data_IF_812537188063
#
_entry.id   IF_812537188063
#
_cell.length_a   1.000
_cell.length_b   1.000
_cell.length_c   1.000
_cell.angle_alpha   90.00
_cell.angle_beta   90.00
_cell.angle_gamma   90.00
#
_symmetry.space_group_name_H-M   'P 1'
#
loop_
_entity.id
_entity.type
_entity.pdbx_description
1 polymer ?
#
# COMPACT_ATOMS: atom_id res chain seq x y z
N UNK A 1 -24.73 -24.41 12.63
CA UNK A 1 -24.21 -23.38 12.98
C UNK A 1 -22.50 -23.49 12.28
N UNK A 2 -22.68 -24.01 11.67
CA UNK A 2 -21.37 -23.31 10.94
C UNK A 2 -21.02 -22.43 9.74
N UNK A 3 -22.14 -21.95 8.88
CA UNK A 3 -22.87 -21.06 8.16
C UNK A 3 -22.33 -19.46 9.18
N UNK A 4 -22.94 -19.25 10.00
CA UNK A 4 -22.50 -18.01 11.31
C UNK A 4 -21.13 -17.78 11.46
N UNK A 5 -21.05 -18.44 11.70
CA UNK A 5 -19.20 -18.55 12.21
C UNK A 5 -17.99 -18.33 11.10
N UNK A 6 -18.56 -18.80 9.71
CA UNK A 6 -17.72 -18.65 8.46
C UNK A 6 -17.92 -16.99 8.15
N UNK A 7 -19.28 -16.50 8.47
CA UNK A 7 -19.39 -15.12 8.14
C UNK A 7 -18.99 -14.60 9.22
N UNK A 8 -18.74 -14.40 10.42
CA UNK A 8 -18.07 -13.48 11.83
C UNK A 8 -16.63 -14.01 11.37
N UNK A 9 -15.75 -14.67 10.65
CA UNK A 9 -14.54 -15.05 10.61
C UNK A 9 -14.16 -13.72 9.05
N UNK A 10 -14.62 -14.23 8.44
CA UNK A 10 -14.81 -13.06 6.91
C UNK A 10 -15.01 -11.68 7.51
N UNK A 11 -16.09 -11.55 8.37
CA UNK A 11 -16.12 -9.87 8.76
C UNK A 11 -14.67 -9.66 9.45
N UNK A 12 -14.15 -10.60 10.06
CA UNK A 12 -13.07 -10.32 11.18
C UNK A 12 -11.88 -9.79 10.72
N UNK A 13 -11.88 -10.58 9.26
CA UNK A 13 -10.79 -10.53 8.51
C UNK A 13 -10.48 -9.37 8.12
N UNK A 14 -11.97 -9.00 7.33
CA UNK A 14 -12.23 -7.28 6.77
C UNK A 14 -11.77 -6.46 7.25
N UNK A 15 -11.88 -6.45 9.45
CA UNK A 15 -11.83 -5.55 10.11
C UNK A 15 -10.11 -5.27 10.24
N UNK A 16 -9.79 -7.01 10.06
CA UNK A 16 -8.04 -7.12 10.32
C UNK A 16 -7.53 -6.22 8.93
N UNK A 17 -8.05 -6.49 7.70
CA UNK A 17 -7.68 -5.79 6.57
C UNK A 17 -7.73 -4.16 6.56
N UNK A 18 -8.24 -3.76 7.16
CA UNK A 18 -8.47 -2.23 7.59
C UNK A 18 -7.45 -2.14 8.37
N UNK A 19 -7.09 -2.71 9.56
CA UNK A 19 -6.10 -2.08 10.00
C UNK A 19 -4.70 -2.06 9.96
N UNK A 20 -4.49 -3.47 9.45
CA UNK A 20 -3.16 -3.68 8.76
C UNK A 20 -2.96 -2.43 8.22
N UNK A 21 -3.89 -2.33 6.63
CA UNK A 21 -3.88 -1.39 5.69
C UNK A 21 -3.51 0.07 6.58
N UNK A 22 -4.33 0.52 7.61
CA UNK A 22 -3.88 2.10 8.25
C UNK A 22 -2.70 2.10 8.90
N UNK A 23 -1.98 0.64 9.36
CA UNK A 23 -0.64 0.59 9.72
C UNK A 23 0.30 0.66 8.55
N UNK A 24 0.26 0.00 7.55
CA UNK A 24 1.06 -0.20 6.75
C UNK A 24 1.09 1.47 6.10
N UNK A 25 0.06 2.21 5.84
CA UNK A 25 -0.31 3.46 5.43
C UNK A 25 0.30 4.55 6.21
N UNK A 26 0.72 4.20 7.42
CA UNK A 26 1.27 5.38 8.08
C UNK A 26 3.01 4.90 8.37
N UNK A 27 2.93 3.64 8.10
CA UNK A 27 4.55 3.26 8.40
C UNK A 27 5.27 3.76 6.79
N UNK A 28 4.42 4.01 6.01
CA UNK A 28 5.02 4.02 4.40
C UNK A 28 5.68 5.51 4.71
N UNK A 29 4.25 6.46 5.13
CA UNK A 29 5.01 8.28 5.54
C UNK A 29 6.42 7.97 6.47
N UNK A 30 6.55 7.37 7.59
CA UNK A 30 7.58 7.53 7.86
C UNK A 30 8.78 6.87 7.46
N UNK A 31 8.75 6.00 6.78
CA UNK A 31 10.25 5.18 6.32
C UNK A 31 9.96 5.97 4.21
N UNK A 32 8.93 7.04 3.83
CA UNK A 32 9.42 7.62 3.02
C UNK A 32 10.60 7.70 2.06
N UNK A 33 10.91 7.57 0.67
CA UNK A 33 12.33 7.87 0.18
C UNK A 33 13.29 6.53 0.84
N UNK A 34 12.78 5.51 2.21
CA UNK A 34 13.59 4.01 2.63
C UNK A 34 13.60 3.29 1.60
N UNK A 35 14.92 2.34 1.58
CA UNK A 35 14.83 0.92 0.94
C UNK A 35 13.94 0.42 1.21
N UNK A 36 12.90 0.27 1.99
CA UNK A 36 12.16 -0.80 2.26
C UNK A 36 10.55 -0.45 1.91
N UNK A 37 10.29 1.03 1.14
CA UNK A 37 9.06 1.56 1.43
C UNK A 37 8.29 0.91 -0.38
N UNK A 38 8.94 0.67 -1.22
CA UNK A 38 8.27 -0.58 -1.90
C UNK A 38 7.81 -2.03 -1.62
N UNK A 39 8.33 -2.84 -0.88
CA UNK A 39 8.53 -3.99 -0.07
C UNK A 39 7.34 -4.00 0.79
N UNK A 40 7.21 -2.70 1.75
CA UNK A 40 6.28 -2.88 2.52
C UNK A 40 4.92 -2.00 1.71
N UNK A 41 4.88 -1.63 0.90
CA UNK A 41 3.59 -1.35 -0.31
C UNK A 41 3.23 -2.92 -1.14
N UNK A 42 3.82 -3.66 -1.26
CA UNK A 42 3.92 -5.26 -1.86
C UNK A 42 2.70 -5.67 -0.73
N UNK A 43 3.63 -5.49 0.47
CA UNK A 43 3.21 -6.47 1.52
C UNK A 43 1.75 -6.10 1.77
N UNK A 44 1.33 -5.08 2.14
CA UNK A 44 0.34 -3.58 1.87
C UNK A 44 -0.47 -4.79 1.12
N UNK A 45 -0.75 -4.40 0.22
CA UNK A 45 -1.14 -4.95 -1.31
C UNK A 45 -1.39 -6.03 -1.19
N UNK A 46 -0.86 -7.16 -1.41
CA UNK A 46 -0.88 -9.18 -1.45
C UNK A 46 -1.82 -8.79 0.05
N UNK A 47 -1.39 -9.02 1.12
CA UNK A 47 -2.63 -9.08 2.32
C UNK A 47 -4.00 -8.64 1.90
N UNK A 48 -4.12 -7.48 1.53
CA UNK A 48 -5.32 -6.85 1.06
C UNK A 48 -5.82 -7.73 0.17
N UNK A 49 -4.92 -8.10 -0.78
CA UNK A 49 -5.91 -9.10 -1.69
C UNK A 49 -6.15 -10.33 -1.45
N UNK A 50 -5.60 -11.25 -0.54
CA UNK A 50 -6.05 -12.64 0.31
C UNK A 50 -6.99 -11.86 0.90
N UNK A 51 -7.06 -11.01 1.61
CA UNK A 51 -8.25 -11.06 2.84
C UNK A 51 -9.83 -10.93 1.90
N UNK A 52 -9.63 -9.98 0.80
CA UNK A 52 -10.30 -9.43 -0.40
C UNK A 52 -10.83 -11.12 -1.06
N UNK A 53 -9.89 -11.89 -1.51
CA UNK A 53 -10.38 -12.94 -2.14
C UNK A 53 -11.18 -13.94 -1.07
N UNK A 54 -10.92 -13.70 0.41
CA UNK A 54 -11.38 -14.91 1.38
C UNK A 54 -12.85 -14.47 1.81
N UNK A 55 -13.14 -12.92 2.43
CA UNK A 55 -14.12 -12.56 2.51
C UNK A 55 -15.19 -11.81 1.55
N UNK A 56 -14.60 -12.12 -0.10
CA UNK A 56 -15.35 -11.99 -1.01
C UNK A 56 -15.91 -10.37 -1.01
N UNK A 57 -14.80 -9.70 -0.83
CA UNK A 57 -14.80 -7.85 -0.99
C UNK A 57 -14.70 -7.75 0.17
N UNK A 58 -14.76 -6.01 0.05
CA UNK A 58 -14.49 -5.03 1.14
C UNK A 58 -15.45 -4.62 1.59
N UNK A 59 -15.82 -4.15 2.92
CA UNK A 59 -16.78 -2.76 3.47
C UNK A 59 -16.42 -1.60 2.98
N UNK A 60 -16.81 -0.12 3.30
CA UNK A 60 -16.50 0.62 2.77
C UNK A 60 -15.81 1.28 3.53
N UNK A 61 -15.56 1.12 4.85
CA UNK A 61 -13.75 1.75 5.21
C UNK A 61 -12.80 1.17 5.27
N UNK A 62 -12.85 -0.23 4.89
CA UNK A 62 -11.90 -0.98 4.59
C UNK A 62 -11.50 -0.44 3.19
N UNK A 63 -12.29 -0.70 2.05
CA UNK A 63 -11.87 0.11 0.53
C UNK A 63 -11.09 1.24 0.90
N UNK A 64 -11.81 2.16 1.74
CA UNK A 64 -10.65 3.62 1.79
C UNK A 64 -9.92 3.57 2.19
N UNK A 65 -9.55 2.77 2.91
CA UNK A 65 -8.01 2.24 3.62
C UNK A 65 -7.20 1.70 2.55
N UNK A 66 -7.78 1.35 1.94
CA UNK A 66 -7.00 0.46 0.72
C UNK A 66 -6.76 1.42 -0.31
N UNK A 67 -7.84 2.19 -0.83
CA UNK A 67 -7.65 3.35 -1.68
C UNK A 67 -6.48 4.39 -1.39
N UNK A 68 -6.33 4.95 -0.30
CA UNK A 68 -5.47 5.50 0.43
C UNK A 68 -4.06 4.49 -0.09
N UNK A 69 -3.99 3.71 0.91
CA UNK A 69 -2.80 3.22 0.85
C UNK A 69 -2.26 3.10 -1.18
N UNK A 70 -3.31 3.29 -2.04
CA UNK A 70 -3.07 2.97 -3.14
C UNK A 70 -2.52 4.60 -3.61
N UNK A 71 -3.20 5.52 -3.31
CA UNK A 71 -2.90 6.94 -3.38
C UNK A 71 -1.07 7.26 -2.72
N UNK A 72 -1.08 7.06 -2.13
CA UNK A 72 0.29 7.00 -1.32
C UNK A 72 0.91 6.26 -2.21
N UNK A 73 1.31 5.42 -2.66
CA UNK A 73 2.25 4.56 -3.80
C UNK A 73 2.51 5.17 -4.97
N UNK A 74 1.11 5.87 -5.22
CA UNK A 74 1.17 6.26 -6.45
C UNK A 74 1.97 7.76 -6.27
N UNK A 75 2.00 8.39 -4.95
CA UNK A 75 2.48 9.66 -5.24
C UNK A 75 4.06 9.23 -4.58
N UNK A 76 4.65 7.98 -3.77
CA UNK A 76 5.89 7.67 -3.95
C UNK A 76 6.74 7.32 -5.35
N UNK A 77 5.93 6.60 -6.41
CA UNK A 77 6.45 6.56 -7.35
C UNK A 77 6.52 7.27 -8.42
N UNK A 78 5.78 8.62 -7.96
CA UNK A 78 6.18 10.08 -9.10
C UNK A 78 7.41 10.50 -8.34
N UNK A 79 7.50 11.20 -6.91
CA UNK A 79 8.21 11.65 -6.62
C UNK A 79 9.88 11.30 -6.75
N UNK A 80 9.83 9.65 -6.96
CA UNK A 80 10.76 8.28 -7.24
C UNK A 80 11.23 8.81 -8.34
N UNK A 81 10.42 8.70 -9.49
CA UNK A 81 10.52 9.20 -10.82
C UNK A 81 11.24 10.94 -11.17
N UNK A 82 10.62 11.26 -10.45
CA UNK A 82 11.19 13.11 -10.76
C UNK A 82 12.62 13.26 -9.59
N UNK A 83 12.86 12.74 -8.41
CA UNK A 83 14.11 12.38 -8.59
C UNK A 83 15.19 11.31 -9.35
N UNK A 84 14.91 10.73 -10.04
CA UNK A 84 15.91 9.60 -10.96
C UNK A 84 15.74 11.01 -12.03
N UNK A 85 14.89 11.93 -12.87
CA UNK A 85 14.70 12.76 -13.52
C UNK A 85 15.92 14.09 -13.62
N UNK A 86 15.47 14.21 -12.50
CA UNK A 86 16.90 15.12 -11.74
C UNK A 86 18.39 15.00 -11.91
N UNK A 87 18.29 13.80 -10.96
CA UNK A 87 19.73 12.92 -11.25
C UNK A 87 20.56 13.17 -12.21
N UNK A 88 19.16 11.99 -12.94
CA UNK A 88 19.84 11.68 -14.92
C UNK A 88 20.22 13.32 -15.51
N UNK A 89 19.90 14.37 -15.59
CA UNK A 89 19.52 16.01 -15.72
C UNK A 89 21.00 16.42 -15.03
N UNK A 90 21.14 16.07 -13.91
CA UNK A 90 22.61 17.05 -13.36
C UNK A 90 23.83 16.29 -14.13
N UNK A 91 23.61 14.63 -14.27
CA UNK A 91 24.50 13.95 -14.76
C UNK A 91 24.74 13.98 -15.86
N UNK A 92 24.05 14.26 -16.93
CA UNK A 92 23.96 15.29 -18.44
C UNK A 92 24.87 16.15 -18.42
N UNK A 93 24.65 17.43 -17.13
CA UNK A 93 25.45 18.74 -17.54
C UNK A 93 26.93 18.10 -16.70
N UNK A 94 27.18 17.49 -15.89
CA UNK A 94 28.66 16.82 -15.39
C UNK A 94 29.10 16.32 -17.07
N UNK A 95 28.44 15.92 -16.61
CA UNK A 95 29.26 14.67 -18.33
C UNK A 95 29.72 16.12 -19.38
N UNK A 96 29.07 16.95 -19.77
CA UNK A 96 29.41 17.72 -20.77
C UNK A 96 30.76 19.09 -20.29
N UNK A 97 30.51 19.35 -18.82
CA UNK A 97 31.76 19.94 -18.75
C UNK A 97 32.92 19.31 -18.44
#
# INVERSE_FOLDING_TARGET
MNVTFGVQIKLQSVKLAMKYLKRVSSELEAIKGGPDEEELMLQGVRFAFRVHQFAGGFDVDTMRAFQELKEKASMCRIQRQEQNRHLRRQQKLVARA
#
